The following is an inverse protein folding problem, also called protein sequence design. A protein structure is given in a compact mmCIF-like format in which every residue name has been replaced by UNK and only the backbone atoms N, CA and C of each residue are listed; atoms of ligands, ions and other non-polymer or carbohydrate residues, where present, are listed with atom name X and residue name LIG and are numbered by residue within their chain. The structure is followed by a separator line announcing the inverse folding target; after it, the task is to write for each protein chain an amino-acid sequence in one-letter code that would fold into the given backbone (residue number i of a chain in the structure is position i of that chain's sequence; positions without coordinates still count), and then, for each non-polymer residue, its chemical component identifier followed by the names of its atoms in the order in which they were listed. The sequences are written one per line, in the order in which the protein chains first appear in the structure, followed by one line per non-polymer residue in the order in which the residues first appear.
data_IF_419041234976
#
_entry.id   IF_419041234976
#
_cell.length_a   1.000
_cell.length_b   1.000
_cell.length_c   1.000
_cell.angle_alpha   90.00
_cell.angle_beta   90.00
_cell.angle_gamma   90.00
#
_symmetry.space_group_name_H-M   'P 1'
#
loop_
_entity.id
_entity.type
_entity.pdbx_description
1 polymer ?
#
# COMPACT_ATOMS: atom_id res chain seq x y z
N UNK A 1 -5.96 2.05 21.90
CA UNK A 1 -6.99 1.52 20.43
C UNK A 1 -7.55 2.16 19.66
N UNK A 2 -6.76 2.52 18.49
CA UNK A 2 -7.47 3.01 17.52
C UNK A 2 -8.20 2.55 16.58
N UNK A 3 -9.64 2.92 16.47
CA UNK A 3 -10.42 2.97 15.46
C UNK A 3 -9.75 2.71 14.13
N UNK A 4 -10.04 1.53 13.47
CA UNK A 4 -9.77 1.97 11.83
C UNK A 4 -11.31 1.95 11.61
N UNK A 5 -11.63 3.69 11.48
CA UNK A 5 -12.91 3.19 10.57
C UNK A 5 -12.95 2.01 9.47
N UNK A 6 -14.02 1.29 9.45
CA UNK A 6 -14.36 0.04 8.63
C UNK A 6 -14.07 0.88 7.07
N UNK A 7 -12.66 1.06 6.37
CA UNK A 7 -12.91 1.87 5.13
C UNK A 7 -12.49 0.04 4.54
N UNK A 8 -13.43 0.09 3.82
CA UNK A 8 -13.21 -0.96 2.80
C UNK A 8 -12.31 -0.68 1.88
N UNK A 9 -11.74 -1.59 1.51
CA UNK A 9 -11.18 -1.84 0.25
C UNK A 9 -9.16 -1.08 1.10
N UNK A 10 -9.32 -1.26 2.20
CA UNK A 10 -8.17 -1.48 2.61
C UNK A 10 -7.08 -2.76 2.73
N UNK A 11 -5.87 -2.90 2.50
CA UNK A 11 -5.10 -3.92 2.27
C UNK A 11 -3.61 -4.28 3.29
N UNK A 12 -3.74 -5.17 3.69
CA UNK A 12 -2.81 -5.52 4.90
C UNK A 12 -1.24 -6.20 4.39
N UNK A 13 -0.52 -5.89 4.48
CA UNK A 13 0.89 -6.33 3.79
C UNK A 13 1.66 -6.28 4.72
N UNK A 14 2.82 -7.91 5.40
CA UNK A 14 3.83 -7.95 6.20
C UNK A 14 5.02 -7.79 5.47
N UNK A 15 5.90 -7.02 5.81
CA UNK A 15 7.21 -6.47 5.41
C UNK A 15 8.29 -6.77 7.23
N UNK A 16 9.37 -7.49 6.60
CA UNK A 16 10.22 -7.57 7.95
C UNK A 16 10.27 -7.45 9.24
N UNK A 17 8.57 -8.52 9.13
CA UNK A 17 8.03 -8.72 10.53
C UNK A 17 6.88 -7.79 11.33
N UNK A 18 6.93 -6.46 10.13
CA UNK A 18 6.10 -5.68 10.77
C UNK A 18 5.01 -5.70 9.79
N UNK A 19 3.43 -5.11 10.23
CA UNK A 19 2.38 -5.57 9.46
C UNK A 19 1.54 -4.11 8.90
N UNK A 20 1.48 -3.76 7.68
CA UNK A 20 1.43 -1.94 6.86
C UNK A 20 0.26 -2.15 6.53
N UNK A 21 -1.06 -1.36 6.64
CA UNK A 21 -2.23 -1.04 6.97
C UNK A 21 -2.32 0.08 5.10
N UNK A 22 -2.46 -0.12 4.40
CA UNK A 22 -2.64 0.93 3.20
C UNK A 22 -3.90 1.12 2.29
N UNK A 23 -3.93 1.86 1.03
CA UNK A 23 -5.18 2.17 0.66
C UNK A 23 -6.35 2.37 1.17
N UNK A 24 -7.11 1.44 0.55
CA UNK A 24 -8.90 2.36 0.82
C UNK A 24 -9.68 3.55 -0.04
N UNK A 25 -10.79 4.70 0.27
CA UNK A 25 -11.03 5.72 0.54
C UNK A 25 -9.89 6.62 0.69
N UNK A 26 -8.93 6.54 1.92
CA UNK A 26 -8.17 7.27 2.32
C UNK A 26 -6.73 7.21 2.05
N UNK A 27 -6.01 8.37 1.97
CA UNK A 27 -4.68 8.26 1.83
C UNK A 27 -3.70 7.69 2.99
N UNK A 28 -4.93 6.94 4.06
CA UNK A 28 -3.57 6.58 5.15
C UNK A 28 -3.04 5.62 4.62
N UNK A 29 -1.91 5.44 5.48
CA UNK A 29 -0.90 4.51 5.59
C UNK A 29 -0.15 3.96 6.87
N UNK A 30 -0.52 3.25 7.85
CA UNK A 30 -0.03 2.87 9.11
C UNK A 30 0.85 1.84 9.06
N UNK A 31 1.60 1.81 9.74
CA UNK A 31 2.25 0.41 10.67
C UNK A 31 2.15 -0.25 12.17
N UNK A 32 2.23 -1.90 12.20
CA UNK A 32 2.30 -2.05 13.38
C UNK A 32 3.21 -2.12 13.97
N UNK A 33 3.88 -1.84 14.56
CA UNK A 33 5.22 -1.94 15.42
C UNK A 33 5.14 -2.69 16.56
N UNK A 34 5.63 -4.46 16.82
CA UNK A 34 5.27 -5.29 17.14
C UNK A 34 6.01 -5.50 18.87
N UNK A 35 7.13 -4.28 18.80
CA UNK A 35 7.71 -4.02 19.98
C UNK A 35 6.82 -3.28 20.93
N UNK A 36 6.07 -2.29 20.05
CA UNK A 36 5.47 -1.26 20.88
C UNK A 36 3.89 -2.24 21.41
N UNK A 37 3.58 -2.58 20.27
CA UNK A 37 1.54 -3.37 20.44
C UNK A 37 1.08 -1.98 19.74
N UNK A 38 1.83 -1.18 18.92
CA UNK A 38 1.21 0.10 18.58
C UNK A 38 0.75 0.33 16.52
N UNK A 39 0.03 0.90 16.25
CA UNK A 39 -0.09 1.56 14.98
C UNK A 39 0.51 2.84 15.18
N UNK A 40 1.42 2.66 14.54
CA UNK A 40 2.30 4.01 13.81
C UNK A 40 2.10 5.05 12.56
N UNK A 41 1.48 6.01 12.41
CA UNK A 41 0.93 6.53 11.19
C UNK A 41 2.37 6.38 10.15
N UNK A 42 2.00 6.56 9.31
CA UNK A 42 3.24 6.32 7.91
C UNK A 42 3.03 8.09 7.39
N UNK A 43 4.08 8.17 6.47
CA UNK A 43 3.46 9.46 5.30
C UNK A 43 2.15 8.84 4.48
N UNK A 44 1.53 10.11 4.13
CA UNK A 44 0.16 9.66 3.35
C UNK A 44 0.51 9.20 1.91
N UNK A 45 -0.29 8.39 1.29
CA UNK A 45 -0.26 7.92 0.00
C UNK A 45 -0.38 9.27 -0.53
N UNK A 46 -0.45 9.50 -2.13
CA UNK A 46 -0.82 10.88 -3.09
C UNK A 46 -2.04 10.75 -3.21
N UNK A 47 -2.50 9.34 -3.07
CA UNK A 47 -4.26 8.99 -3.67
C UNK A 47 -4.66 8.26 -2.91
N UNK A 48 -6.26 8.15 -2.67
CA UNK A 48 -6.63 7.06 -2.47
C UNK A 48 -7.22 6.48 -3.12
N UNK A 49 -6.44 5.18 -2.85
CA UNK A 49 -6.58 3.82 -3.75
C UNK A 49 -7.99 2.81 -3.58
N UNK A 50 -8.41 2.70 -4.57
CA UNK A 50 -9.15 1.09 -4.32
C UNK A 50 -9.04 0.29 -5.59
N UNK A 51 -9.46 -1.09 -5.38
CA UNK A 51 -9.42 -1.90 -6.47
C UNK A 51 -7.74 -1.84 -6.88
N UNK A 52 -7.25 -2.01 -6.36
CA UNK A 52 -5.39 -1.89 -6.14
C UNK A 52 -4.82 -3.19 -5.42
N UNK A 53 -3.81 -4.01 -6.06
CA UNK A 53 -2.89 -4.88 -5.85
C UNK A 53 -1.85 -4.25 -5.02
N UNK A 54 -1.03 -4.84 -3.45
CA UNK A 54 -0.29 -4.74 -2.43
C UNK A 54 0.83 -5.66 -3.09
N UNK A 55 2.04 -5.54 -3.28
CA UNK A 55 3.38 -6.07 -3.06
C UNK A 55 4.34 -5.36 -2.16
N UNK A 56 4.89 -6.57 -1.82
CA UNK A 56 5.96 -6.06 -0.31
C UNK A 56 7.49 -7.20 -1.15
N UNK A 57 8.76 -6.00 -1.97
CA UNK A 57 9.53 -6.60 -2.12
C UNK A 57 10.89 -6.19 -2.26
N UNK A 58 11.67 -6.36 -2.33
CA UNK A 58 13.16 -5.84 -1.76
C UNK A 58 13.33 -4.65 -0.50
N UNK A 59 12.63 -4.87 0.21
CA UNK A 59 12.65 -3.68 1.28
C UNK A 59 11.44 -2.57 1.02
N UNK A 60 10.93 -2.44 0.18
CA UNK A 60 9.65 -1.72 -0.57
C UNK A 60 8.23 -2.19 -0.48
N UNK A 61 7.59 -1.52 -0.79
CA UNK A 61 5.77 -1.72 -0.59
C UNK A 61 5.21 -1.19 -2.15
N UNK A 62 5.07 -1.80 -2.84
CA UNK A 62 4.18 -1.14 -4.18
C UNK A 62 2.97 -1.31 -4.51
N UNK A 63 2.05 -0.38 -4.64
CA UNK A 63 0.80 -0.64 -4.91
C UNK A 63 0.67 -0.21 -6.46
N UNK A 64 0.20 -1.09 -6.97
CA UNK A 64 -0.09 -0.83 -8.67
C UNK A 64 -1.46 -1.76 -8.79
N UNK A 65 -1.83 -0.76 -10.17
CA UNK A 65 -3.73 -0.50 -10.31
C UNK A 65 -3.82 0.33 -8.99
N UNK A 66 -5.06 0.97 -9.86
CA UNK A 66 -6.42 1.61 -8.98
C UNK A 66 -6.98 1.91 -9.37
N UNK A 67 -8.42 2.57 -8.97
CA UNK A 67 -9.26 3.06 -8.93
C UNK A 67 -9.34 3.85 -8.06
N UNK A 68 -8.85 5.52 -8.63
CA UNK A 68 -9.01 6.54 -7.56
C UNK A 68 -10.56 7.50 -7.05
N UNK A 69 -11.26 7.00 -6.14
CA UNK A 69 -12.36 7.83 -6.41
C UNK A 69 -12.24 9.31 -6.42
N UNK A 70 -11.52 10.26 -6.27
CA UNK A 70 -11.16 11.46 -6.23
C UNK A 70 -10.89 11.82 -7.27
N UNK A 71 -10.16 10.99 -8.00
CA UNK A 71 -10.60 11.40 -10.03
C UNK A 71 -11.20 10.73 -10.63
N UNK A 72 -11.99 9.80 -10.15
CA UNK A 72 -13.15 9.05 -10.98
C UNK A 72 -12.60 8.44 -12.30
N UNK A 73 -11.64 7.55 -12.11
CA UNK A 73 -10.66 7.09 -12.99
C UNK A 73 -10.10 5.84 -12.48
N UNK A 74 -9.53 5.28 -13.73
CA UNK A 74 -8.59 3.71 -13.01
C UNK A 74 -7.08 4.95 -12.89
N UNK A 75 -6.06 4.63 -12.41
CA UNK A 75 -4.99 4.90 -12.32
C UNK A 75 -3.74 4.41 -12.99
N UNK A 76 -3.37 4.95 -13.97
CA UNK A 76 -1.96 4.33 -14.85
C UNK A 76 -0.30 4.44 -14.07
N UNK A 77 -1.01 5.14 -12.68
CA UNK A 77 0.27 5.19 -12.16
C UNK A 77 0.38 3.98 -10.90
N UNK A 78 1.51 3.76 -10.34
CA UNK A 78 1.96 3.06 -9.44
C UNK A 78 2.37 4.36 -7.72
N UNK A 79 2.07 3.54 -6.62
CA UNK A 79 3.19 4.31 -5.57
C UNK A 79 4.07 3.22 -4.85
N UNK A 80 5.28 3.32 -4.72
CA UNK A 80 6.18 2.66 -4.15
C UNK A 80 6.30 3.50 -2.77
N UNK A 81 6.53 3.04 -1.93
CA UNK A 81 7.33 3.00 -0.45
C UNK A 81 8.53 2.27 -0.12
N UNK A 82 9.39 3.08 0.16
CA UNK A 82 10.53 2.39 0.93
C UNK A 82 10.86 2.23 1.95
N UNK A 83 10.58 1.06 2.82
CA UNK A 83 10.97 0.58 3.88
C UNK A 83 12.49 0.56 4.54
N UNK A 84 13.18 0.62 3.63
CA UNK A 84 14.65 0.47 4.28
C UNK A 84 15.02 2.09 4.43
N UNK A 85 14.39 2.97 4.11
CA UNK A 85 14.70 3.98 4.56
C UNK A 85 14.33 4.32 6.12
N UNK A 86 12.85 3.36 6.20
CA UNK A 86 12.84 3.85 7.98
C UNK A 86 13.51 3.31 9.01
N UNK A 87 13.57 1.84 8.61
CA UNK A 87 15.23 1.22 9.54
C UNK A 87 16.01 2.01 9.45
N UNK A 88 17.14 3.07 8.83
CA UNK A 88 17.78 3.60 8.87
C UNK A 88 17.46 4.90 9.30
N UNK A 89 16.20 5.65 9.62
CA UNK A 89 16.34 7.22 9.81
C UNK A 89 16.41 7.08 11.81
N UNK A 90 17.01 8.12 11.66
CA UNK A 90 16.97 8.49 12.90
C UNK A 90 15.65 9.43 13.55
N UNK A 91 15.37 9.18 14.82
CA UNK A 91 14.13 10.08 15.12
C UNK A 91 13.52 11.33 14.66
N UNK A 92 14.92 12.36 14.24
CA UNK A 92 14.42 13.30 13.97
C UNK A 92 13.94 13.55 12.21
N UNK A 93 14.06 12.80 10.79
CA UNK A 93 13.87 12.54 10.26
C UNK A 93 12.94 12.31 9.85
N UNK A 94 12.29 13.14 8.55
CA UNK A 94 10.90 12.96 7.78
C UNK A 94 10.73 11.62 7.20
N UNK A 95 10.08 10.88 7.80
CA UNK A 95 9.29 9.29 7.49
C UNK A 95 9.62 9.16 5.75
N UNK A 96 10.08 8.38 5.11
CA UNK A 96 10.30 8.45 3.84
C UNK A 96 8.62 8.99 3.44
N UNK A 97 8.44 9.54 2.22
CA UNK A 97 6.94 9.76 1.54
C UNK A 97 6.87 8.76 0.12
N UNK A 98 5.65 8.14 -0.21
CA UNK A 98 4.99 8.06 -1.21
C UNK A 98 5.45 8.27 -2.38
N UNK A 99 5.92 7.38 -3.55
CA UNK A 99 6.45 8.11 -4.49
C UNK A 99 5.75 7.69 -5.77
N UNK A 100 4.88 8.71 -6.35
CA UNK A 100 4.29 8.06 -7.57
C UNK A 100 5.14 7.68 -9.26
N UNK A 101 5.23 6.82 -9.59
CA UNK A 101 5.45 5.97 -10.63
C UNK A 101 4.46 6.06 -11.61
N UNK A 102 5.52 6.58 -13.24
CA UNK A 102 4.43 5.49 -14.01
C UNK A 102 4.84 3.93 -14.36
N UNK A 103 3.31 3.32 -14.50
CA UNK A 103 3.10 1.84 -13.97
C UNK A 103 3.81 0.89 -15.45
N UNK A 104 5.34 0.45 -15.28
CA UNK A 104 6.29 0.14 -16.06
C UNK A 104 6.04 -1.19 -16.69
N UNK A 105 5.73 -1.97 -17.81
CA UNK A 105 5.83 -2.91 -17.58
C UNK A 105 6.83 -3.80 -17.41
N UNK A 106 7.98 -3.34 -17.41
CA UNK A 106 9.09 -4.68 -16.78
C UNK A 106 8.83 -4.69 -15.18
N UNK A 107 8.94 -3.14 -14.37
CA UNK A 107 8.33 -3.62 -12.97
C UNK A 107 7.32 -4.71 -12.49
N UNK A 108 6.01 -4.24 -13.40
CA UNK A 108 5.23 -5.23 -13.63
C UNK A 108 5.41 -6.74 -13.74
N UNK A 109 6.25 -7.06 -14.63
CA UNK A 109 6.64 -8.66 -14.88
C UNK A 109 7.88 -9.30 -13.95
N UNK A 110 8.37 -7.79 -13.22
CA UNK A 110 8.70 -8.76 -11.64
C UNK A 110 7.72 -8.95 -10.60
N UNK A 111 6.73 -8.11 -10.97
CA UNK A 111 5.88 -8.34 -9.90
C UNK A 111 5.04 -9.35 -9.74
N UNK A 112 4.34 -9.55 -10.92
CA UNK A 112 3.47 -11.10 -11.64
C UNK A 112 4.13 -12.38 -10.93
N UNK A 113 5.28 -12.74 -10.79
CA UNK A 113 5.39 -14.13 -10.15
C UNK A 113 4.71 -13.94 -8.54
N UNK A 114 4.32 -12.80 -7.88
CA UNK A 114 3.72 -12.30 -6.72
C UNK A 114 2.71 -12.27 -6.87
N UNK A 115 1.99 -12.20 -8.00
CA UNK A 115 0.19 -12.34 -7.99
C UNK A 115 -0.03 -13.73 -7.51
N UNK A 116 -0.73 -14.04 -6.36
CA UNK A 116 -1.55 -14.68 -5.55
C UNK A 116 -3.36 -13.69 -5.88
N UNK A 117 -3.63 -14.39 -7.08
CA UNK A 117 -5.14 -14.05 -7.37
C UNK A 117 -6.12 -14.57 -6.52
N UNK A 118 -6.24 -13.92 -5.29
CA UNK A 118 -7.46 -13.99 -3.95
C UNK A 118 -8.36 -12.92 -4.58
N UNK A 119 -9.24 -13.29 -5.95
CA UNK A 119 -10.42 -12.99 -6.34
C UNK A 119 -10.93 -13.96 -7.32
N UNK A 120 -11.18 -15.25 -6.64
CA UNK A 120 -12.09 -15.79 -7.09
C UNK A 120 -13.60 -15.56 -6.64
N UNK A 121 -14.54 -15.20 -7.03
CA UNK A 121 -16.08 -14.97 -7.01
C UNK A 121 -16.57 -14.10 -5.86
N UNK A 122 -16.71 -12.58 -6.56
CA UNK A 122 -18.41 -12.34 -6.92
C UNK A 122 -18.47 -11.30 -7.60
N UNK A 123 -18.81 -11.41 -8.88
CA UNK A 123 -19.73 -10.82 -9.53
C UNK A 123 -19.54 -11.19 -10.91
N UNK A 124 -20.43 -12.44 -11.49
CA UNK A 124 -20.99 -12.78 -12.75
C UNK A 124 -22.37 -12.54 -12.29
N UNK A 125 -22.99 -11.21 -12.94
CA UNK A 125 -24.39 -11.37 -12.98
C UNK A 125 -24.68 -12.35 -13.85
N UNK A 126 -25.84 -12.81 -13.17
CA UNK A 126 -27.33 -13.62 -14.02
C UNK A 126 -28.16 -13.51 -13.20
#
# INVERSE_FOLDING_TARGET
MLLLPAEYWMCLVSVNSSLYLVGGQTTLAECFDPHTEEWVSLASMTEGRIEFWVVAMLGCVYITGAYSCSKGTYLQSMEKYDLMQIHGLSPNLPAPNWQEKLDNKLEKESLMPMYIPLFLGLVDIL
#
